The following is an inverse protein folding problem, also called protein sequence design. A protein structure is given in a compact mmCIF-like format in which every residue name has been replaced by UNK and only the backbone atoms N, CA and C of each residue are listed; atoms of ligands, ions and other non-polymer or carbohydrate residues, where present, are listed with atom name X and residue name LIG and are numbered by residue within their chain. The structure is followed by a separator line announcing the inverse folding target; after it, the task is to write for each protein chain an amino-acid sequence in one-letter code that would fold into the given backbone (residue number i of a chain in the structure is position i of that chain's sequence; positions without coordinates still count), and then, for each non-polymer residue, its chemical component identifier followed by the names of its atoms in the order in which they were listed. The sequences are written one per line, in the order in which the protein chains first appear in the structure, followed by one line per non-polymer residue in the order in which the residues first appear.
data_IF_399807280591
#
_entry.id   IF_399807280591
#
_cell.length_a   1.000
_cell.length_b   1.000
_cell.length_c   1.000
_cell.angle_alpha   90.00
_cell.angle_beta   90.00
_cell.angle_gamma   90.00
#
_symmetry.space_group_name_H-M   'P 1'
#
loop_
_entity.id
_entity.type
_entity.pdbx_description
1 polymer ?
#
# COMPACT_ATOMS: atom_id res chain seq x y z
N UNK A 1 48.72 47.34 14.36
CA UNK A 1 47.84 48.10 13.08
C UNK A 1 48.51 47.07 12.35
N UNK A 2 47.26 46.64 11.64
CA UNK A 2 47.47 45.49 10.65
C UNK A 2 45.89 45.42 9.94
N UNK A 3 45.16 45.98 9.30
CA UNK A 3 44.15 46.26 8.76
C UNK A 3 43.77 45.08 7.75
N UNK A 4 42.88 44.12 7.60
CA UNK A 4 42.24 42.92 7.08
C UNK A 4 40.93 43.08 6.57
N UNK A 5 41.25 43.39 5.25
CA UNK A 5 40.16 44.03 4.48
C UNK A 5 39.14 42.84 3.77
N UNK A 6 37.64 43.01 4.08
CA UNK A 6 37.18 41.66 3.49
C UNK A 6 36.35 41.79 2.49
N UNK A 7 37.60 40.92 0.92
CA UNK A 7 36.46 41.34 -0.32
C UNK A 7 35.36 40.12 0.07
N UNK A 8 34.16 41.10 -0.10
CA UNK A 8 32.93 40.23 -0.40
C UNK A 8 32.48 40.05 -2.10
N UNK A 9 32.62 39.26 -2.80
CA UNK A 9 32.52 38.77 -4.07
C UNK A 9 31.04 38.46 -4.49
N UNK A 10 30.45 39.85 -4.94
CA UNK A 10 29.13 39.43 -5.50
C UNK A 10 29.38 38.53 -6.95
N UNK A 11 29.07 37.19 -7.04
CA UNK A 11 29.01 36.64 -8.23
C UNK A 11 27.15 37.20 -8.79
N UNK A 12 27.45 37.46 -10.54
CA UNK A 12 26.26 37.77 -11.38
C UNK A 12 25.14 36.57 -11.11
N UNK A 13 23.66 36.75 -11.28
CA UNK A 13 22.66 36.08 -11.46
C UNK A 13 22.73 36.27 -12.68
N UNK A 14 22.63 35.16 -13.72
CA UNK A 14 22.37 34.70 -15.13
C UNK A 14 20.90 34.64 -15.27
N UNK A 15 20.37 35.86 -15.87
CA UNK A 15 18.79 35.67 -16.11
C UNK A 15 18.73 34.75 -17.68
N UNK A 16 18.45 33.79 -17.35
CA UNK A 16 17.83 32.62 -18.20
C UNK A 16 15.97 32.64 -18.53
N UNK A 17 15.99 33.84 -19.74
CA UNK A 17 14.96 34.07 -20.92
C UNK A 17 14.18 32.59 -21.23
N UNK A 18 13.36 32.11 -20.72
CA UNK A 18 12.45 31.20 -20.92
C UNK A 18 11.43 31.39 -22.34
N UNK A 19 11.59 31.49 -23.77
CA UNK A 19 10.78 31.70 -24.67
C UNK A 19 9.72 30.56 -24.81
N UNK A 20 8.48 30.90 -23.89
CA UNK A 20 7.34 30.00 -24.44
C UNK A 20 6.74 29.71 -25.81
N UNK A 21 7.00 28.99 -26.69
CA UNK A 21 6.47 28.43 -27.83
C UNK A 21 5.40 28.31 -27.52
N UNK A 22 3.76 28.42 -28.26
CA UNK A 22 2.53 28.31 -27.97
C UNK A 22 2.02 27.27 -29.09
N UNK A 23 2.15 26.25 -29.35
CA UNK A 23 1.71 25.64 -30.84
C UNK A 23 0.09 25.49 -30.62
N UNK A 24 -1.02 25.90 -31.08
CA UNK A 24 -2.25 25.19 -31.53
C UNK A 24 -1.90 24.38 -31.97
N UNK A 25 -2.71 23.01 -32.48
CA UNK A 25 -3.15 22.18 -33.02
C UNK A 25 -4.57 21.91 -33.12
N UNK A 26 -5.71 22.65 -34.02
CA UNK A 26 -7.31 22.45 -34.13
C UNK A 26 -6.98 21.61 -35.27
N UNK A 27 -7.58 20.18 -35.05
CA UNK A 27 -7.94 19.01 -35.38
C UNK A 27 -9.14 18.98 -35.45
N UNK A 28 -10.40 18.52 -36.53
CA UNK A 28 -11.32 19.02 -36.79
C UNK A 28 -12.39 17.34 -36.43
N UNK A 29 -13.48 17.17 -36.55
CA UNK A 29 -14.68 16.42 -36.40
C UNK A 29 -14.68 15.63 -37.49
N UNK A 30 -15.31 14.33 -37.75
CA UNK A 30 -15.63 13.97 -38.72
C UNK A 30 -16.46 12.84 -38.05
N UNK A 31 -17.81 12.57 -38.46
CA UNK A 31 -18.68 11.99 -37.96
C UNK A 31 -19.01 10.71 -39.16
N UNK A 32 -19.77 9.89 -38.68
CA UNK A 32 -20.96 9.35 -38.86
C UNK A 32 -20.50 8.07 -39.85
N UNK A 33 -21.50 6.73 -39.24
CA UNK A 33 -21.34 5.50 -39.95
C UNK A 33 -22.58 4.32 -39.00
N UNK A 34 -23.86 4.39 -39.14
CA UNK A 34 -24.31 3.31 -38.48
C UNK A 34 -24.38 2.47 -39.43
N UNK A 35 -25.24 1.05 -38.63
CA UNK A 35 -26.05 0.07 -39.21
C UNK A 35 -25.38 -1.09 -38.85
N UNK A 36 -26.15 -1.88 -39.16
CA UNK A 36 -27.65 -2.92 -38.20
C UNK A 36 -27.26 -3.88 -37.43
N UNK A 37 -28.24 -3.85 -36.58
CA UNK A 37 -28.78 -4.98 -35.62
C UNK A 37 -28.49 -6.17 -36.89
N UNK A 38 -28.19 -7.61 -36.19
CA UNK A 38 -28.42 -8.92 -36.17
C UNK A 38 -29.20 -9.38 -34.91
N UNK A 39 -30.03 -9.81 -34.78
CA UNK A 39 -30.69 -10.11 -33.82
C UNK A 39 -30.96 -12.15 -34.21
N UNK A 40 -30.05 -12.32 -33.02
CA UNK A 40 -30.05 -14.30 -33.26
C UNK A 40 -30.19 -14.58 -32.01
N UNK A 41 -32.08 -14.85 -31.68
CA UNK A 41 -32.23 -15.75 -30.39
C UNK A 41 -32.09 -17.70 -30.53
N UNK A 42 -32.46 -17.77 -29.45
CA UNK A 42 -31.42 -18.65 -28.68
C UNK A 42 -31.93 -20.28 -29.48
N UNK A 43 -30.66 -21.41 -29.18
CA UNK A 43 -31.59 -22.83 -28.97
C UNK A 43 -30.21 -24.09 -28.35
N UNK A 44 -30.15 -24.76 -27.32
CA UNK A 44 -29.77 -25.39 -27.01
C UNK A 44 -28.65 -26.07 -26.00
N UNK A 45 -29.40 -26.53 -24.96
CA UNK A 45 -28.61 -27.05 -23.91
C UNK A 45 -29.18 -28.33 -24.35
N UNK A 46 -27.44 -29.38 -24.29
CA UNK A 46 -27.81 -30.33 -23.11
C UNK A 46 -27.22 -30.31 -21.53
N UNK A 47 -27.30 -30.83 -20.86
CA UNK A 47 -26.42 -31.00 -19.90
C UNK A 47 -25.63 -32.44 -19.60
N UNK A 48 -24.80 -32.25 -19.23
CA UNK A 48 -23.76 -33.34 -19.07
C UNK A 48 -23.19 -33.34 -17.71
N UNK A 49 -23.15 -34.19 -17.05
CA UNK A 49 -22.85 -34.17 -15.28
C UNK A 49 -21.44 -34.95 -15.79
N UNK A 50 -20.43 -34.17 -15.04
CA UNK A 50 -19.12 -34.74 -14.79
C UNK A 50 -18.24 -34.42 -13.41
N UNK A 51 -18.84 -34.78 -12.31
CA UNK A 51 -17.73 -34.89 -11.15
C UNK A 51 -16.85 -35.14 -11.30
N UNK A 52 -15.54 -34.32 -10.97
CA UNK A 52 -14.18 -34.43 -10.57
C UNK A 52 -13.94 -33.91 -9.46
N UNK A 53 -13.98 -34.64 -8.17
CA UNK A 53 -13.45 -34.70 -6.87
C UNK A 53 -12.03 -34.41 -6.96
N UNK A 54 -11.63 -32.73 -6.68
CA UNK A 54 -10.75 -32.42 -6.71
C UNK A 54 -9.97 -32.58 -4.88
N UNK A 55 -9.28 -33.50 -4.16
CA UNK A 55 -8.98 -33.33 -2.73
C UNK A 55 -8.31 -31.60 -2.66
N UNK A 56 -9.75 -31.38 -1.86
CA UNK A 56 -9.44 -29.78 -1.01
C UNK A 56 -8.39 -29.89 0.09
N UNK A 57 -7.34 -29.02 -0.70
CA UNK A 57 -6.13 -28.73 0.89
C UNK A 57 -7.06 -28.17 1.36
N UNK A 58 -7.03 -28.45 2.68
CA UNK A 58 -7.53 -27.98 4.14
C UNK A 58 -6.87 -27.10 4.29
N UNK A 59 -7.08 -26.11 4.87
CA UNK A 59 -6.72 -25.09 5.39
C UNK A 59 -6.26 -25.57 6.28
N UNK A 60 -4.79 -24.81 7.08
CA UNK A 60 -4.35 -25.72 8.14
C UNK A 60 -4.87 -24.43 9.20
N UNK A 61 -5.28 -24.75 9.99
CA UNK A 61 -5.85 -24.86 10.80
C UNK A 61 -4.75 -23.72 11.74
N UNK A 62 -5.09 -22.23 11.96
CA UNK A 62 -4.65 -21.44 12.89
C UNK A 62 -4.67 -22.05 14.16
N UNK A 63 -3.69 -21.70 14.83
CA UNK A 63 -3.42 -22.06 16.47
C UNK A 63 -4.71 -21.32 17.46
N UNK A 64 -4.59 -21.53 18.56
CA UNK A 64 -5.69 -20.67 19.55
C UNK A 64 -5.44 -19.33 19.55
N UNK A 65 -6.19 -18.31 18.45
CA UNK A 65 -6.35 -17.01 18.47
C UNK A 65 -7.03 -16.37 19.59
N UNK A 66 -6.77 -15.03 19.90
CA UNK A 66 -7.35 -14.21 20.53
C UNK A 66 -9.31 -14.27 20.56
N UNK A 67 -9.97 -14.71 19.83
CA UNK A 67 -11.07 -14.95 19.18
C UNK A 67 -11.11 -13.59 18.63
N UNK A 68 -10.45 -12.61 18.82
CA UNK A 68 -11.06 -12.03 17.59
C UNK A 68 -11.83 -11.84 16.66
N UNK A 69 -12.39 -11.07 16.31
CA UNK A 69 -13.12 -11.21 14.71
C UNK A 69 -13.13 -10.02 14.06
N UNK A 70 -12.05 -9.50 13.21
CA UNK A 70 -12.79 -8.32 12.20
C UNK A 70 -13.66 -8.82 10.94
N UNK A 71 -14.65 -7.90 10.74
CA UNK A 71 -15.32 -7.86 9.75
C UNK A 71 -15.62 -6.58 8.66
N UNK A 72 -14.63 -5.94 8.99
CA UNK A 72 -14.25 -4.35 8.13
C UNK A 72 -13.78 -5.14 6.46
N UNK A 73 -14.33 -5.00 5.07
CA UNK A 73 -14.15 -5.31 4.24
C UNK A 73 -12.24 -5.39 3.67
N UNK A 74 -12.10 -4.69 4.27
CA UNK A 74 -10.42 -4.26 3.71
C UNK A 74 -9.49 -5.55 4.86
N UNK A 75 -10.23 -5.66 5.78
CA UNK A 75 -9.38 -6.68 6.60
C UNK A 75 -9.68 -8.36 6.39
N UNK A 76 -10.94 -8.26 6.37
CA UNK A 76 -11.02 -9.81 5.30
C UNK A 76 -10.64 -9.82 4.12
N UNK A 77 -10.24 -8.99 3.45
CA UNK A 77 -9.54 -9.08 1.90
C UNK A 77 -8.82 -10.02 1.79
N UNK A 78 -8.26 -10.73 0.94
CA UNK A 78 -7.42 -11.70 0.60
C UNK A 78 -6.58 -10.80 -0.22
N UNK A 79 -5.38 -10.77 0.58
CA UNK A 79 -4.26 -10.11 0.19
C UNK A 79 -2.66 -11.03 -0.47
N UNK A 80 -2.09 -10.57 -1.35
CA UNK A 80 -0.74 -11.57 -1.93
C UNK A 80 0.54 -10.73 -1.05
N UNK A 81 1.47 -11.14 -0.74
CA UNK A 81 2.48 -10.69 -0.63
C UNK A 81 3.55 -11.50 -1.91
N UNK A 82 3.59 -9.60 -2.56
CA UNK A 82 4.18 -9.76 -3.91
C UNK A 82 5.68 -10.22 -3.77
N UNK A 83 6.25 -10.34 -2.80
CA UNK A 83 7.61 -11.17 -2.82
C UNK A 83 7.97 -12.42 -2.85
N UNK A 84 6.87 -13.40 -2.67
CA UNK A 84 6.56 -14.37 -2.48
C UNK A 84 5.32 -14.90 -2.73
N UNK A 85 4.54 -14.57 -3.25
CA UNK A 85 3.19 -15.28 -3.15
C UNK A 85 2.27 -15.97 -2.52
N UNK A 86 2.57 -15.13 -1.15
CA UNK A 86 1.60 -15.69 0.02
C UNK A 86 0.45 -14.89 -0.24
N UNK A 87 -0.25 -15.64 0.31
CA UNK A 87 -1.91 -15.00 0.45
C UNK A 87 -2.26 -14.89 2.03
N UNK A 88 -2.82 -14.12 2.52
CA UNK A 88 -3.26 -13.94 3.80
C UNK A 88 -4.31 -12.84 4.11
N UNK A 89 -4.72 -12.74 4.93
CA UNK A 89 -5.72 -11.41 5.21
C UNK A 89 -5.29 -10.82 6.64
N UNK A 90 -5.67 -9.17 6.90
CA UNK A 90 -4.89 -8.66 8.10
C UNK A 90 -6.16 -9.38 9.34
N UNK A 91 -7.22 -9.70 9.01
CA UNK A 91 -8.04 -10.48 10.19
C UNK A 91 -7.52 -11.41 10.83
N UNK A 92 -6.55 -12.32 9.86
CA UNK A 92 -6.23 -13.91 10.30
C UNK A 92 -4.95 -13.42 10.87
N UNK A 93 -4.15 -12.12 10.71
CA UNK A 93 -3.00 -11.95 11.57
C UNK A 93 -3.51 -11.77 12.97
N UNK A 94 -4.80 -10.79 13.16
CA UNK A 94 -4.98 -10.20 14.32
C UNK A 94 -5.66 -11.41 15.23
N UNK A 95 -6.32 -12.45 14.34
CA UNK A 95 -6.83 -13.16 15.28
C UNK A 95 -5.88 -14.27 15.68
N UNK A 96 -4.82 -14.06 14.83
CA UNK A 96 -3.11 -15.06 15.52
C UNK A 96 -2.67 -14.11 16.64
N UNK A 97 -3.02 -13.10 17.43
CA UNK A 97 -2.58 -12.23 18.22
C UNK A 97 -1.41 -11.49 17.93
N UNK A 98 -1.38 -11.02 16.74
CA UNK A 98 -0.72 -9.90 16.25
C UNK A 98 -0.95 -8.35 16.34
N UNK A 99 -0.11 -7.52 16.67
CA UNK A 99 -0.47 -6.23 16.24
C UNK A 99 0.41 -6.37 14.92
N UNK A 100 -0.98 -5.39 13.63
CA UNK A 100 -0.43 -5.18 12.78
C UNK A 100 -0.75 -3.94 12.23
N UNK A 101 0.31 -3.39 11.34
CA UNK A 101 0.74 -1.61 10.96
C UNK A 101 0.42 -2.18 9.78
N UNK A 102 -0.07 -0.97 9.27
CA UNK A 102 -0.48 -1.06 7.96
C UNK A 102 -0.26 0.16 7.25
N UNK A 103 0.54 0.35 6.45
CA UNK A 103 1.60 1.98 6.02
C UNK A 103 0.80 1.83 4.48
N UNK A 104 0.32 2.90 3.68
CA UNK A 104 0.21 2.95 2.30
C UNK A 104 0.69 3.70 2.18
N UNK A 105 1.65 3.70 0.61
CA UNK A 105 2.49 3.82 -0.13
C UNK A 105 2.84 3.77 -1.36
N UNK A 106 3.87 4.43 -2.07
CA UNK A 106 4.19 4.36 -3.53
C UNK A 106 5.71 4.40 -3.28
N UNK A 107 6.20 3.34 -4.86
CA UNK A 107 7.58 3.55 -4.92
C UNK A 107 8.35 4.77 -5.01
N UNK A 108 7.73 5.52 -5.59
CA UNK A 108 8.18 7.07 -5.92
C UNK A 108 8.21 8.06 -4.71
N UNK A 109 7.31 7.50 -3.60
CA UNK A 109 7.39 8.30 -2.57
C UNK A 109 8.40 8.15 -1.63
N UNK A 110 9.21 9.51 -1.26
CA UNK A 110 10.84 9.77 -0.65
C UNK A 110 10.35 9.73 0.84
N UNK A 111 9.51 10.55 1.30
CA UNK A 111 8.26 10.07 2.45
C UNK A 111 8.39 8.93 3.06
N UNK A 112 7.83 7.99 2.07
CA UNK A 112 7.72 6.66 2.52
C UNK A 112 8.73 5.61 2.89
N UNK A 113 9.88 5.73 1.79
CA UNK A 113 11.20 5.32 1.99
C UNK A 113 11.92 5.48 3.76
N UNK A 114 12.02 7.07 3.80
CA UNK A 114 11.99 7.43 5.05
C UNK A 114 11.48 6.89 5.54
N UNK A 115 10.54 6.89 5.98
CA UNK A 115 9.84 6.00 6.82
C UNK A 115 9.89 4.87 7.33
N UNK A 116 9.76 4.00 6.42
CA UNK A 116 10.30 2.38 6.21
C UNK A 116 12.00 2.31 6.92
N UNK A 117 13.17 3.39 6.81
CA UNK A 117 14.13 2.76 7.41
C UNK A 117 13.94 3.32 8.73
N UNK A 118 13.06 3.77 9.35
CA UNK A 118 13.10 3.92 10.72
C UNK A 118 12.35 2.72 11.01
N UNK A 119 10.97 2.04 10.50
CA UNK A 119 10.53 0.66 10.77
C UNK A 119 11.79 -0.42 10.45
N UNK A 120 12.19 -0.72 9.96
CA UNK A 120 13.55 -1.16 9.88
C UNK A 120 14.35 -1.63 11.37
N UNK A 121 14.80 0.04 11.84
CA UNK A 121 15.23 -0.31 12.86
C UNK A 121 14.39 -0.58 13.99
N UNK A 122 13.08 0.32 13.91
CA UNK A 122 12.18 -0.10 15.30
C UNK A 122 11.51 -1.71 15.37
N UNK A 123 11.23 -2.60 13.90
CA UNK A 123 11.46 -3.61 14.05
C UNK A 123 12.13 -4.76 14.88
N UNK A 124 13.58 -4.35 14.29
CA UNK A 124 14.92 -5.02 15.06
C UNK A 124 14.57 -5.45 16.65
N UNK A 125 13.99 -4.42 16.84
CA UNK A 125 13.81 -4.37 18.30
C UNK A 125 12.75 -5.20 19.12
N UNK A 126 11.93 -5.73 18.09
CA UNK A 126 10.27 -6.00 18.45
C UNK A 126 10.38 -7.40 18.12
N UNK A 127 9.30 -7.56 18.72
CA UNK A 127 9.11 -9.68 18.90
C UNK A 127 8.62 -10.07 17.13
N UNK A 128 9.23 -10.57 15.99
CA UNK A 128 8.69 -10.88 14.99
C UNK A 128 7.11 -11.69 15.27
N UNK A 129 7.12 -12.38 16.01
CA UNK A 129 6.19 -13.48 16.29
C UNK A 129 4.48 -12.63 16.59
N UNK A 130 4.97 -11.34 17.22
CA UNK A 130 3.53 -10.21 17.97
C UNK A 130 3.65 -9.14 16.94
N UNK A 131 4.28 -8.99 16.10
CA UNK A 131 4.35 -7.41 15.20
C UNK A 131 4.43 -8.22 13.55
N UNK A 132 3.52 -7.24 12.45
CA UNK A 132 3.67 -7.21 11.29
C UNK A 132 3.40 -6.17 10.59
N UNK A 133 4.16 -5.56 10.03
CA UNK A 133 4.28 -4.31 8.95
C UNK A 133 3.98 -4.86 7.97
N UNK A 134 3.03 -4.02 6.94
CA UNK A 134 2.25 -4.61 6.07
C UNK A 134 2.32 -3.05 4.63
N UNK A 135 3.22 -3.29 4.20
CA UNK A 135 3.22 -1.91 3.07
C UNK A 135 2.30 -2.10 1.99
N UNK A 136 1.45 -1.15 1.44
CA UNK A 136 0.25 -1.30 0.86
C UNK A 136 0.59 -0.27 -0.14
N UNK A 137 0.53 -0.98 -1.25
CA UNK A 137 1.16 0.68 -2.62
C UNK A 137 -0.39 0.92 -3.25
N UNK A 138 -0.64 1.80 -3.22
CA UNK A 138 -2.05 2.76 -3.87
C UNK A 138 -1.47 3.38 -4.97
N UNK A 139 -0.48 3.08 -5.97
CA UNK A 139 -0.62 3.78 -7.38
C UNK A 139 -0.66 2.83 -8.45
N UNK A 140 -2.01 3.20 -8.89
CA UNK A 140 -2.18 1.99 -9.97
C UNK A 140 -1.36 1.95 -11.00
N UNK A 141 -0.11 2.45 -11.41
CA UNK A 141 0.60 2.30 -12.36
C UNK A 141 2.14 1.52 -11.94
N UNK A 142 2.19 1.39 -11.06
CA UNK A 142 3.27 0.18 -10.11
C UNK A 142 3.29 -0.94 -10.55
N UNK A 143 3.85 -1.91 -10.44
CA UNK A 143 3.61 -3.33 -10.78
C UNK A 143 4.06 -4.37 -9.45
N UNK A 144 3.13 -5.33 -9.24
CA UNK A 144 4.03 -6.09 -8.74
C UNK A 144 5.64 -6.51 -8.40
N UNK A 145 6.20 -6.76 -9.50
CA UNK A 145 7.71 -7.06 -9.70
C UNK A 145 8.32 -6.32 -9.49
N UNK A 146 7.88 -4.66 -9.62
CA UNK A 146 8.52 -3.56 -9.38
C UNK A 146 8.32 -3.12 -7.92
N UNK A 147 7.46 -3.21 -7.34
CA UNK A 147 7.40 -3.60 -5.76
C UNK A 147 8.15 -4.78 -4.59
N UNK A 148 7.98 -5.54 -5.40
CA UNK A 148 9.23 -6.99 -4.94
C UNK A 148 10.62 -6.39 -5.23
N UNK A 149 11.01 -5.99 -6.14
CA UNK A 149 12.32 -5.45 -6.78
C UNK A 149 12.82 -4.17 -5.58
N UNK A 150 11.91 -2.83 -5.33
CA UNK A 150 11.50 -2.00 -4.38
C UNK A 150 12.64 -2.65 -3.13
N UNK A 151 11.38 -3.41 -2.64
CA UNK A 151 11.05 -4.28 -1.36
C UNK A 151 12.58 -4.51 -1.02
N UNK A 152 13.23 -5.85 -1.97
CA UNK A 152 14.80 -6.54 -1.81
C UNK A 152 15.57 -5.57 -1.83
N UNK A 153 15.57 -4.29 -2.84
CA UNK A 153 16.66 -3.42 -2.98
C UNK A 153 17.21 -2.74 -1.80
N UNK A 154 16.20 -2.84 -0.78
CA UNK A 154 16.45 -1.35 0.34
C UNK A 154 16.28 -2.38 1.51
N UNK A 155 16.16 -3.81 1.41
CA UNK A 155 16.17 -4.67 2.79
C UNK A 155 15.24 -4.21 3.71
N UNK A 156 14.23 -4.04 3.01
CA UNK A 156 12.30 -3.73 3.49
C UNK A 156 11.85 -5.24 3.43
N UNK A 157 11.96 -6.18 5.04
CA UNK A 157 11.40 -7.43 5.27
C UNK A 157 10.45 -7.43 5.93
N UNK A 158 9.18 -7.49 4.64
CA UNK A 158 7.83 -7.09 5.69
C UNK A 158 6.67 -7.61 4.27
N UNK A 159 5.74 -8.13 4.31
CA UNK A 159 4.68 -8.02 3.24
C UNK A 159 4.29 -6.79 2.49
N UNK A 160 4.41 -6.86 1.07
CA UNK A 160 3.93 -5.79 0.20
C UNK A 160 3.07 -6.07 -0.33
N UNK A 161 1.80 -5.60 -0.67
CA UNK A 161 0.80 -5.87 -1.67
C UNK A 161 0.37 -4.24 -2.57
N UNK A 162 -0.19 -4.81 -3.52
CA UNK A 162 -0.89 -3.83 -4.69
C UNK A 162 -2.31 -3.88 -4.58
N UNK A 163 -2.55 -2.85 -3.60
CA UNK A 163 -3.70 -2.45 -3.40
C UNK A 163 -4.88 -2.16 -4.75
N UNK A 164 -5.73 -3.01 -4.83
CA UNK A 164 -6.84 -3.66 -5.56
C UNK A 164 -7.62 -2.00 -5.28
N UNK A 165 -8.47 -1.66 -6.53
CA UNK A 165 -9.64 -0.77 -5.90
C UNK A 165 -10.43 -1.04 -5.00
N UNK A 166 -11.20 -2.23 -4.77
CA UNK A 166 -12.39 -2.65 -3.48
C UNK A 166 -11.20 -2.23 -2.62
N UNK A 167 -10.37 -2.56 -2.30
CA UNK A 167 -9.20 -2.68 -0.91
C UNK A 167 -9.20 -1.32 -0.83
N UNK A 168 -8.58 -0.23 -1.82
CA UNK A 168 -8.30 1.00 -1.37
C UNK A 168 -9.51 1.92 -0.93
N UNK A 169 -10.59 1.64 -1.75
CA UNK A 169 -12.40 2.19 -1.23
C UNK A 169 -12.35 2.07 -0.12
N UNK A 170 -12.49 0.61 0.61
CA UNK A 170 -12.51 -0.09 1.80
C UNK A 170 -11.52 0.67 2.83
N UNK A 171 -10.45 0.89 2.46
CA UNK A 171 -9.49 1.66 3.26
C UNK A 171 -9.87 2.94 3.41
N UNK A 172 -10.51 3.87 2.53
CA UNK A 172 -10.78 4.83 2.88
C UNK A 172 -11.99 5.47 3.14
N UNK A 173 -13.39 4.42 2.93
CA UNK A 173 -14.48 4.42 3.64
C UNK A 173 -14.14 4.31 5.20
N UNK A 174 -12.90 3.43 5.52
CA UNK A 174 -12.59 3.70 7.20
C UNK A 174 -11.92 4.90 7.97
N UNK A 175 -10.82 5.06 7.10
CA UNK A 175 -9.76 5.89 7.60
C UNK A 175 -9.88 7.47 7.06
N UNK A 176 -10.70 7.74 5.65
CA UNK A 176 -10.66 8.96 4.61
C UNK A 176 -9.97 8.73 3.88
N UNK A 177 -9.97 9.90 2.89
CA UNK A 177 -9.17 9.77 1.31
C UNK A 177 -7.44 9.63 1.61
N UNK A 178 -7.55 10.80 2.86
CA UNK A 178 -5.74 10.86 3.53
C UNK A 178 -5.12 9.95 3.48
N UNK A 179 -6.10 8.90 3.87
CA UNK A 179 -4.86 7.11 4.14
C UNK A 179 -4.65 6.96 2.42
N UNK A 180 -5.07 7.49 1.48
CA UNK A 180 -4.49 6.93 0.18
C UNK A 180 -3.54 8.11 -0.59
N UNK A 181 -3.22 9.47 0.50
CA UNK A 181 -1.97 10.14 -0.26
C UNK A 181 -0.48 9.80 0.69
N UNK A 182 0.58 8.48 -0.38
CA UNK A 182 1.88 8.36 0.22
C UNK A 182 2.36 9.28 0.79
N UNK A 183 2.64 10.48 0.76
CA UNK A 183 3.67 11.60 1.36
C UNK A 183 3.06 12.30 2.16
N UNK A 184 1.82 11.80 3.14
CA UNK A 184 1.37 11.69 4.04
C UNK A 184 1.75 11.01 4.85
N UNK A 185 2.37 9.59 4.63
CA UNK A 185 2.91 8.44 5.59
C UNK A 185 1.56 8.05 6.61
N UNK A 186 0.47 7.91 5.83
CA UNK A 186 -0.19 7.56 7.11
C UNK A 186 -0.63 5.83 7.94
N UNK A 187 -0.24 5.71 8.53
CA UNK A 187 -0.30 4.02 9.25
C UNK A 187 -1.40 3.75 10.25
N UNK A 188 -2.28 3.26 9.83
CA UNK A 188 -3.17 1.84 10.83
C UNK A 188 -2.25 1.07 11.68
N UNK A 189 -3.04 1.31 12.93
CA UNK A 189 -2.54 -0.04 13.80
C UNK A 189 -3.50 -0.42 14.09
N UNK A 190 -3.89 -1.71 14.42
CA UNK A 190 -4.46 -2.75 14.81
C UNK A 190 -3.77 -3.54 15.84
N UNK A 191 -5.15 -3.44 16.75
CA UNK A 191 -4.34 -3.99 18.11
C UNK A 191 -4.61 -5.85 17.88
N UNK A 192 -4.12 -6.05 19.28
CA UNK A 192 -4.12 -7.90 19.12
C UNK A 192 -5.94 -8.09 20.33
N UNK A 193 -6.32 -7.06 20.27
CA UNK A 193 -7.92 -6.55 20.80
C UNK A 193 -8.84 -6.87 19.44
N UNK A 194 -8.04 -6.07 18.38
CA UNK A 194 -9.18 -5.91 17.43
C UNK A 194 -9.06 -4.16 17.47
N UNK A 195 -8.84 -3.16 17.88
CA UNK A 195 -8.89 -1.81 18.13
C UNK A 195 -7.78 -1.19 16.89
N UNK A 196 -8.90 -0.88 16.20
CA UNK A 196 -8.25 0.15 15.37
C UNK A 196 -7.68 1.91 15.43
N UNK A 197 -6.67 1.65 15.20
CA UNK A 197 -6.06 3.32 15.12
C UNK A 197 -5.90 4.04 13.69
N UNK A 198 -6.02 5.34 13.22
CA UNK A 198 -5.03 5.59 12.24
C UNK A 198 -4.09 6.91 13.28
N UNK A 199 -3.21 6.80 13.08
CA UNK A 199 -2.14 7.73 13.10
C UNK A 199 -1.88 9.00 12.87
N UNK A 200 -1.58 9.97 13.78
CA UNK A 200 -1.22 11.33 12.93
C UNK A 200 -0.16 11.33 12.08
N UNK A 201 -0.91 12.08 10.41
CA UNK A 201 0.36 12.06 9.73
C UNK A 201 1.56 12.88 9.84
N UNK A 202 2.39 11.92 9.04
CA UNK A 202 3.80 12.64 8.77
C UNK A 202 4.47 11.75 9.61
N UNK A 203 6.20 11.65 9.71
CA UNK A 203 7.05 10.57 9.43
C UNK A 203 7.26 10.52 11.29
N UNK A 204 6.72 8.66 11.61
CA UNK A 204 6.79 8.49 12.90
C UNK A 204 8.24 7.83 13.33
N UNK A 205 8.81 8.08 14.31
CA UNK A 205 10.56 7.73 14.74
C UNK A 205 10.15 6.43 15.23
N UNK A 206 11.35 5.80 15.21
CA UNK A 206 11.71 4.66 15.83
C UNK A 206 10.89 4.51 17.01
N UNK A 207 10.69 5.04 18.36
CA UNK A 207 10.55 5.44 19.75
C UNK A 207 9.05 5.43 19.14
N UNK A 208 8.08 6.16 18.72
CA UNK A 208 7.26 6.12 18.49
C UNK A 208 6.13 5.12 17.33
N UNK A 209 7.21 4.12 16.75
CA UNK A 209 6.31 3.23 16.43
C UNK A 209 6.90 2.13 17.60
N UNK A 210 7.56 2.14 18.21
CA UNK A 210 7.45 0.91 19.26
C UNK A 210 6.52 1.09 20.64
N UNK A 211 6.55 2.67 20.65
CA UNK A 211 5.35 3.03 21.53
C UNK A 211 4.19 2.24 21.42
N UNK A 212 4.00 2.51 19.48
CA UNK A 212 2.52 2.43 19.10
C UNK A 212 2.26 0.48 19.39
N UNK A 213 3.78 -0.18 19.02
CA UNK A 213 3.64 -1.60 19.25
C UNK A 213 3.15 -2.02 20.72
N UNK A 214 3.15 -1.62 22.01
CA UNK A 214 3.46 -1.66 23.19
C UNK A 214 2.07 -1.11 23.41
N UNK A 215 1.46 -0.08 23.21
CA UNK A 215 -0.23 0.25 23.43
C UNK A 215 -0.44 -0.58 22.51
N UNK A 216 -0.65 -1.32 21.78
CA UNK A 216 -1.67 -2.18 21.14
C UNK A 216 -1.67 -3.76 21.02
N UNK A 217 -0.09 -3.91 22.21
CA UNK A 217 -0.37 -5.17 22.78
C UNK A 217 0.47 -5.91 22.14
N UNK A 218 1.99 -5.41 21.77
CA UNK A 218 3.00 -6.25 21.44
C UNK A 218 4.17 -6.34 22.72
#
# INVERSE_FOLDING_TARGET
MADSGTRTHRRPVSMVTVAVVLVLVVAACSSVGGGPQASISPTGVPSSAGASDSPGASPTAAGPGTGVVMTQAWATAELTDVRNGTEFRIADLVASDKVVFIETMAIWCSNCRAQQRDVVKALAGLDPDRVVWIGIDVEASESAADLADYSRSLGFDWPYVIGDQAFLRALAAEFGDQVLSPPATPIAVIGTDGTVTLTEFGHKSVERITELAATHGA
#
